data_IF_716025893224
#
_entry.id   IF_716025893224
#
_cell.length_a   1.000
_cell.length_b   1.000
_cell.length_c   1.000
_cell.angle_alpha   90.00
_cell.angle_beta   90.00
_cell.angle_gamma   90.00
#
_symmetry.space_group_name_H-M   'P 1'
#
loop_
_entity.id
_entity.type
_entity.pdbx_description
1 polymer ?
#
# COMPACT_ATOMS: atom_id res chain seq x y z
N UNK A 1 -11.36 10.25 8.07
CA UNK A 1 -11.35 8.23 7.91
C UNK A 1 -10.01 8.05 9.51
N UNK A 2 -10.92 6.95 10.13
CA UNK A 2 -9.63 6.74 11.47
C UNK A 2 -8.92 5.64 11.41
N UNK A 3 -7.80 6.25 11.65
CA UNK A 3 -6.09 5.66 11.70
C UNK A 3 -6.23 4.15 11.75
N UNK A 4 -7.55 4.00 12.99
CA UNK A 4 -7.56 2.08 13.45
C UNK A 4 -8.12 1.71 12.63
N UNK A 5 -9.12 2.40 11.92
CA UNK A 5 -10.03 0.97 10.94
C UNK A 5 -9.26 0.87 9.40
N UNK A 6 -8.09 1.55 9.18
CA UNK A 6 -6.77 1.25 8.06
C UNK A 6 -6.58 0.42 8.68
N UNK A 7 -5.70 0.65 9.93
CA UNK A 7 -5.10 -0.94 10.49
C UNK A 7 -5.79 -2.16 10.93
N UNK A 8 -6.74 -2.26 11.22
CA UNK A 8 -8.01 -3.33 11.33
C UNK A 8 -7.97 -3.88 9.92
N UNK A 9 -7.91 -3.12 8.64
CA UNK A 9 -8.39 -3.83 7.17
C UNK A 9 -7.06 -4.23 6.48
N UNK A 10 -5.53 -3.59 6.81
CA UNK A 10 -4.42 -4.10 6.39
C UNK A 10 -4.52 -5.55 7.46
N UNK A 11 -4.35 -5.75 8.88
CA UNK A 11 -3.88 -6.72 9.59
C UNK A 11 -4.95 -7.83 9.00
N UNK A 12 -6.46 -7.87 8.98
CA UNK A 12 -7.39 -9.10 7.80
C UNK A 12 -6.51 -9.10 6.65
N UNK A 13 -6.58 -8.45 5.47
CA UNK A 13 -5.49 -8.33 4.70
C UNK A 13 -4.84 -9.33 5.16
N UNK A 14 -3.26 -8.70 5.85
CA UNK A 14 -2.47 -10.07 5.77
C UNK A 14 -2.61 -10.95 6.58
N UNK A 15 -3.32 -11.28 7.26
CA UNK A 15 -3.95 -12.30 8.01
C UNK A 15 -4.54 -13.25 7.29
N UNK A 16 -5.21 -13.18 5.92
CA UNK A 16 -5.96 -13.66 4.94
C UNK A 16 -4.98 -14.38 3.86
N UNK A 17 -4.57 -13.04 3.99
CA UNK A 17 -3.46 -13.58 2.44
C UNK A 17 -2.05 -14.21 2.48
N UNK A 18 -1.15 -13.67 3.83
CA UNK A 18 -0.07 -14.52 4.18
C UNK A 18 0.31 -14.92 5.34
N UNK A 19 -0.95 -15.16 6.12
CA UNK A 19 -0.73 -16.10 7.31
C UNK A 19 -1.90 -16.71 7.59
N UNK A 20 -2.61 -17.56 6.97
CA UNK A 20 -3.33 -18.63 6.70
C UNK A 20 -3.18 -19.80 7.11
N UNK A 21 -3.11 -19.86 8.59
CA UNK A 21 -2.47 -21.27 9.27
C UNK A 21 -1.75 -20.92 10.38
N UNK A 22 -1.27 -19.49 10.74
CA UNK A 22 -0.33 -19.66 11.28
C UNK A 22 -0.96 -18.42 12.68
N UNK A 23 -0.90 -19.15 13.29
CA UNK A 23 -1.20 -17.69 14.56
C UNK A 23 0.32 -17.03 15.04
N UNK A 24 0.29 -16.02 14.16
CA UNK A 24 1.44 -14.86 14.37
C UNK A 24 0.43 -13.79 14.26
N UNK A 25 1.02 -12.75 15.33
CA UNK A 25 0.62 -11.72 16.03
C UNK A 25 1.82 -11.11 15.91
N UNK A 26 1.64 -9.82 15.09
CA UNK A 26 2.53 -8.76 14.43
C UNK A 26 2.04 -7.50 15.17
N UNK A 27 2.59 -6.02 15.52
CA UNK A 27 2.47 -5.19 16.14
C UNK A 27 1.98 -4.34 15.01
N UNK A 28 1.52 -3.09 15.36
CA UNK A 28 1.17 -2.21 14.04
C UNK A 28 2.69 -1.43 13.57
N UNK A 29 3.62 -1.33 14.12
CA UNK A 29 4.84 -1.29 14.06
C UNK A 29 5.65 -1.63 13.79
N UNK A 30 5.48 -3.51 13.16
CA UNK A 30 6.21 -4.17 13.53
C UNK A 30 6.66 -4.37 11.67
N UNK A 31 7.88 -4.73 11.19
CA UNK A 31 8.21 -4.90 9.68
C UNK A 31 7.60 -6.31 9.06
N UNK A 32 7.11 -6.05 8.32
CA UNK A 32 6.63 -7.39 7.28
C UNK A 32 7.57 -7.87 6.44
N UNK A 33 8.26 -7.05 5.90
CA UNK A 33 9.75 -7.76 5.57
C UNK A 33 10.60 -8.24 6.33
N UNK A 34 11.27 -8.01 7.13
CA UNK A 34 12.31 -8.13 8.61
C UNK A 34 11.22 -9.35 9.12
N UNK A 35 9.98 -9.61 9.60
CA UNK A 35 9.33 -10.68 10.09
C UNK A 35 8.88 -11.95 8.71
N UNK A 36 9.50 -11.31 7.63
CA UNK A 36 8.89 -12.45 6.83
C UNK A 36 7.33 -12.36 6.29
N UNK A 37 7.30 -11.84 6.81
CA UNK A 37 5.07 -12.02 6.30
C UNK A 37 4.86 -11.68 5.11
N UNK A 38 5.32 -10.39 5.02
CA UNK A 38 5.56 -10.22 3.79
C UNK A 38 6.81 -10.02 2.39
N UNK A 39 6.78 -10.64 1.00
CA UNK A 39 8.09 -10.68 0.73
C UNK A 39 8.11 -8.99 -0.61
N UNK A 40 8.60 -8.51 -1.13
CA UNK A 40 9.37 -7.47 -1.55
C UNK A 40 8.42 -7.20 -2.71
N UNK A 41 7.77 -8.90 -3.44
CA UNK A 41 6.60 -8.87 -4.25
C UNK A 41 5.08 -8.36 -3.93
N UNK A 42 5.14 -9.02 -2.74
CA UNK A 42 3.62 -8.90 -2.03
C UNK A 42 3.49 -7.15 -1.63
N UNK A 43 4.39 -6.99 -1.45
CA UNK A 43 4.11 -5.12 -1.14
C UNK A 43 3.54 -4.71 -2.28
N UNK A 44 4.20 -5.02 -3.03
CA UNK A 44 3.02 -4.25 -4.68
C UNK A 44 1.58 -4.70 -4.67
N UNK A 45 1.33 -5.67 -4.16
CA UNK A 45 0.10 -6.62 -3.87
C UNK A 45 -0.42 -5.83 -2.95
N UNK A 46 -0.19 -5.88 -2.29
CA UNK A 46 -0.72 -4.40 -0.43
C UNK A 46 -0.99 -3.20 -1.34
N UNK A 47 0.29 -2.65 -2.21
CA UNK A 47 -0.31 -1.55 -2.57
C UNK A 47 -1.38 -1.29 -3.87
N UNK A 48 -1.86 -2.56 -4.51
CA UNK A 48 -2.49 -2.33 -5.24
C UNK A 48 -3.91 -2.74 -4.99
N UNK A 49 -3.91 -3.14 -3.94
CA UNK A 49 -5.04 -2.95 -2.99
C UNK A 49 -5.18 -2.03 -2.36
N UNK A 50 -4.61 -1.39 -1.78
CA UNK A 50 -4.59 -0.11 -1.10
C UNK A 50 -4.98 0.75 -2.04
N UNK A 51 -4.58 0.90 -3.26
CA UNK A 51 -5.41 2.13 -4.29
C UNK A 51 -6.60 1.78 -4.59
N UNK A 52 -7.08 0.57 -5.11
CA UNK A 52 -8.26 -0.35 -5.47
C UNK A 52 -8.90 -0.04 -4.50
N UNK A 53 -8.99 -0.26 -2.95
CA UNK A 53 -9.91 0.14 -2.06
C UNK A 53 -10.29 1.39 -1.66
N UNK A 54 -8.92 2.24 -1.36
CA UNK A 54 -9.09 3.45 -1.00
C UNK A 54 -9.55 4.92 -2.25
N UNK A 55 -9.19 4.72 -3.48
CA UNK A 55 -8.98 5.15 -4.70
C UNK A 55 -7.99 6.20 -4.97
N UNK A 56 -6.71 5.54 -4.30
CA UNK A 56 -5.44 6.49 -4.40
C UNK A 56 -4.60 6.09 -5.31
N UNK A 57 -3.78 6.70 -5.42
CA UNK A 57 -2.28 6.62 -6.41
C UNK A 57 -1.34 6.59 -5.69
N UNK A 58 -0.88 5.06 -5.63
CA UNK A 58 0.76 5.35 -4.67
C UNK A 58 1.72 5.00 -5.91
N UNK A 59 3.28 6.47 -5.94
CA UNK A 59 3.83 6.34 -7.29
C UNK A 59 5.11 5.90 -6.68
N UNK A 60 6.02 5.06 -7.57
CA UNK A 60 6.97 4.61 -7.35
C UNK A 60 8.00 5.19 -6.20
N UNK A 61 8.31 6.34 -6.36
CA UNK A 61 8.72 6.83 -4.86
C UNK A 61 8.46 6.79 -3.69
N UNK A 62 7.23 6.52 -3.96
CA UNK A 62 6.26 5.91 -2.56
C UNK A 62 6.67 4.87 -2.17
N UNK A 63 6.46 3.83 -2.87
CA UNK A 63 6.94 2.65 -3.15
C UNK A 63 8.12 1.87 -1.92
N UNK A 64 8.30 2.92 -0.98
CA UNK A 64 9.48 2.49 0.52
C UNK A 64 9.16 1.69 1.34
N UNK A 65 10.45 0.92 1.89
CA UNK A 65 9.82 -0.01 2.94
C UNK A 65 9.58 1.29 4.16
N UNK A 66 10.12 2.49 4.27
CA UNK A 66 9.71 3.23 5.10
C UNK A 66 8.22 3.83 5.53
N UNK A 67 7.51 3.89 4.11
CA UNK A 67 5.85 3.57 4.08
C UNK A 67 5.59 2.81 3.82
N UNK A 68 5.62 2.00 3.30
CA UNK A 68 4.95 0.19 3.26
C UNK A 68 5.28 -0.99 4.69
N UNK A 69 6.00 -0.85 4.76
CA UNK A 69 7.01 -1.73 5.89
C UNK A 69 5.89 -2.45 6.83
N UNK A 70 5.29 -1.30 7.44
CA UNK A 70 4.24 -1.53 8.35
C UNK A 70 2.96 -0.78 8.21
N UNK A 71 2.02 -1.35 9.35
CA UNK A 71 0.97 -1.27 9.29
C UNK A 71 0.83 0.59 9.74
N UNK A 72 1.54 0.93 11.11
CA UNK A 72 1.68 2.36 10.92
C UNK A 72 1.96 3.26 10.01
N UNK A 73 2.93 3.04 9.22
CA UNK A 73 3.48 3.38 8.34
C UNK A 73 2.79 3.91 7.16
N UNK A 74 1.99 2.63 6.48
CA UNK A 74 1.06 2.80 5.90
C UNK A 74 -0.32 3.45 6.43
N UNK A 75 -1.32 3.24 7.35
CA UNK A 75 -1.79 4.08 7.71
C UNK A 75 -1.50 5.37 7.93
N UNK A 76 -0.83 5.80 8.60
CA UNK A 76 -0.09 7.40 8.07
C UNK A 76 -0.21 8.07 7.15
N UNK A 77 0.61 6.81 6.06
CA UNK A 77 0.54 7.21 4.38
C UNK A 77 -0.73 7.54 3.97
N UNK A 78 -1.54 6.87 3.88
CA UNK A 78 -3.12 6.77 3.82
C UNK A 78 -3.58 8.27 4.23
N UNK A 79 -3.40 8.17 5.64
CA UNK A 79 -4.57 9.16 6.12
C UNK A 79 -3.81 10.41 5.61
N UNK A 80 -2.47 10.54 5.14
CA UNK A 80 -1.84 11.45 4.78
C UNK A 80 -1.90 12.06 3.24
N UNK A 81 -2.48 11.05 2.55
CA UNK A 81 -3.16 10.98 1.29
C UNK A 81 -4.60 11.23 0.72
N UNK A 82 -5.49 10.76 2.21
CA UNK A 82 -7.14 11.57 2.16
C UNK A 82 -7.14 12.83 2.54
N UNK A 83 -6.18 12.93 3.05
CA UNK A 83 -6.08 14.50 4.07
C UNK A 83 -5.66 15.23 2.92
N UNK A 84 -4.71 15.25 2.05
CA UNK A 84 -3.94 16.10 1.02
C UNK A 84 -4.48 15.71 -0.50
N UNK A 85 -5.41 15.01 -0.59
CA UNK A 85 -5.81 14.40 -2.00
C UNK A 85 -6.78 15.34 -2.30
N UNK A 86 -7.56 16.59 -1.51
CA UNK A 86 -8.11 17.66 -2.13
C UNK A 86 -7.26 18.37 -3.09
N UNK A 87 -6.10 18.16 -3.73
CA UNK A 87 -4.91 18.95 -4.22
C UNK A 87 -3.68 18.24 -5.11
N UNK A 88 -3.68 16.82 -4.92
CA UNK A 88 -3.03 16.15 -6.05
C UNK A 88 -3.39 15.45 -7.15
N UNK A 89 -4.76 15.73 -7.78
CA UNK A 89 -4.88 14.89 -9.24
C UNK A 89 -4.28 15.56 -10.47
N UNK A 90 -3.29 15.27 -10.62
CA UNK A 90 -2.63 15.59 -12.20
C UNK A 90 -2.71 14.46 -13.16
N UNK A 91 -3.51 13.96 -13.67
CA UNK A 91 -3.31 12.76 -14.77
C UNK A 91 -2.11 13.17 -15.53
N UNK A 92 -1.28 12.43 -14.92
CA UNK A 92 0.12 12.31 -16.14
C UNK A 92 -0.22 10.87 -16.78
N UNK A 93 -0.58 10.68 -17.30
CA UNK A 93 -0.99 9.47 -18.24
C UNK A 93 -0.63 9.51 -19.33
N UNK A 94 0.62 10.10 -20.00
CA UNK A 94 1.56 10.85 -21.14
C UNK A 94 2.22 9.26 -21.24
N UNK A 95 1.87 8.52 -21.99
CA UNK A 95 2.48 7.61 -23.01
C UNK A 95 1.90 7.31 -24.20
N UNK A 96 2.42 8.32 -24.99
CA UNK A 96 2.19 8.23 -26.50
C UNK A 96 3.64 7.35 -26.90
N UNK A 97 3.59 6.62 -27.73
CA UNK A 97 4.72 6.16 -28.70
C UNK A 97 3.63 6.30 -29.93
N UNK A 98 4.79 6.72 -31.10
CA UNK A 98 3.98 7.37 -32.11
C UNK A 98 4.26 5.68 -33.63
N UNK A 99 3.27 6.36 -34.53
CA UNK A 99 3.08 5.54 -35.59
C UNK A 99 4.28 5.43 -36.63
N UNK A 100 4.95 4.74 -36.56
CA UNK A 100 5.56 3.92 -37.98
C UNK A 100 5.72 2.51 -37.86
N UNK A 101 5.48 2.01 -39.23
CA UNK A 101 5.91 1.76 -40.71
C UNK A 101 5.25 0.97 -41.14
N UNK A 102 4.98 1.30 -42.77
CA UNK A 102 5.07 0.28 -44.33
C UNK A 102 3.97 0.06 -44.20
#
# INVERSE_FOLDING_TARGET
>A
MERGAIANTLRSFITENYLLGRDFTFADGDSFLEHSIIDSIGILQLVTFLQDTYGITVQDSELLPENLDSIDAVTAYLCRKLDGAASAGSPAGSQGAPGERA
#
